data_IF_255012112036
#
_entry.id   IF_255012112036
#
_cell.length_a   1.000
_cell.length_b   1.000
_cell.length_c   1.000
_cell.angle_alpha   90.00
_cell.angle_beta   90.00
_cell.angle_gamma   90.00
#
_symmetry.space_group_name_H-M   'P 1'
#
loop_
_entity.id
_entity.type
_entity.pdbx_description
1 polymer ?
#
# COMPACT_ATOMS: atom_id res chain seq x y z
N UNK A 1 7.04 0.11 5.85
CA UNK A 1 7.33 0.09 4.75
C UNK A 1 6.20 1.67 4.61
N UNK A 2 6.92 2.77 4.48
CA UNK A 2 6.32 4.35 4.25
C UNK A 2 5.66 4.41 2.91
N UNK A 3 6.11 4.28 1.76
CA UNK A 3 6.23 4.99 0.83
C UNK A 3 4.87 4.92 -0.11
N UNK A 4 3.84 4.00 0.38
CA UNK A 4 2.35 3.85 0.30
C UNK A 4 1.34 4.76 0.63
N UNK A 5 1.96 5.49 1.57
CA UNK A 5 1.53 6.33 2.41
C UNK A 5 1.95 8.27 1.65
N UNK A 6 2.54 8.20 0.60
CA UNK A 6 3.03 9.58 -0.37
C UNK A 6 2.09 9.64 -1.71
N UNK A 7 2.09 11.01 -1.65
CA UNK A 7 1.80 11.34 -2.91
C UNK A 7 1.94 10.14 -3.89
N UNK A 8 1.26 9.95 -4.92
CA UNK A 8 2.14 9.59 -6.21
C UNK A 8 3.06 9.68 -6.58
N UNK A 9 3.01 11.28 -7.16
CA UNK A 9 3.57 12.17 -8.13
C UNK A 9 4.98 12.34 -6.68
N UNK A 10 4.90 12.03 -5.56
CA UNK A 10 6.17 12.55 -4.70
C UNK A 10 6.86 11.06 -5.00
N UNK A 11 6.58 10.12 -5.16
CA UNK A 11 7.28 8.89 -4.85
C UNK A 11 8.00 8.71 -5.19
N UNK A 12 8.23 9.38 -7.04
CA UNK A 12 9.53 8.50 -7.65
C UNK A 12 10.58 9.95 -7.39
N UNK A 13 10.16 10.80 -6.62
CA UNK A 13 11.46 11.77 -6.03
C UNK A 13 11.78 11.03 -4.70
N UNK A 14 11.34 10.59 -4.20
CA UNK A 14 11.77 10.10 -2.64
C UNK A 14 12.58 9.26 -2.97
N UNK A 15 11.99 7.85 -4.15
CA UNK A 15 12.95 6.62 -4.34
C UNK A 15 14.09 7.52 -4.62
N UNK A 16 13.84 7.98 -5.76
CA UNK A 16 15.58 8.60 -6.54
C UNK A 16 16.01 9.28 -5.48
N UNK A 17 16.14 10.14 -4.19
CA UNK A 17 16.51 9.98 -3.08
C UNK A 17 17.15 9.06 -2.56
N UNK A 18 16.49 8.27 -2.40
CA UNK A 18 17.10 6.66 -1.52
C UNK A 18 17.60 5.83 -2.47
N UNK A 19 17.96 5.98 -3.49
CA UNK A 19 18.83 5.53 -4.89
C UNK A 19 20.38 6.25 -4.97
N UNK A 20 19.89 7.64 -4.57
CA UNK A 20 21.42 8.47 -3.98
C UNK A 20 22.06 8.51 -3.09
N UNK A 21 20.94 7.95 -2.02
CA UNK A 21 22.15 7.64 -0.68
C UNK A 21 22.58 6.08 -1.05
N UNK A 22 22.47 5.34 -1.73
CA UNK A 22 23.20 4.12 -1.71
C UNK A 22 24.66 3.99 -1.70
N UNK A 23 25.36 3.35 -1.34
CA UNK A 23 26.82 3.11 -1.66
C UNK A 23 27.31 3.02 -3.38
N UNK A 24 27.95 3.58 -3.10
CA UNK A 24 28.69 3.44 -4.85
C UNK A 24 29.99 1.98 -4.53
N UNK A 25 30.24 2.07 -3.49
CA UNK A 25 31.18 1.33 -3.59
C UNK A 25 31.09 -0.24 -3.31
N UNK A 26 32.14 -1.42 -4.16
CA UNK A 26 31.63 -2.38 -5.04
C UNK A 26 31.88 -3.32 -3.41
N UNK A 27 31.02 -3.44 -2.97
CA UNK A 27 30.90 -4.58 -1.72
C UNK A 27 30.26 -5.23 -2.53
N UNK A 28 29.73 -7.07 -1.96
CA UNK A 28 28.74 -7.73 -2.25
C UNK A 28 27.06 -7.38 -1.63
N UNK A 29 27.85 -6.58 -0.54
CA UNK A 29 26.13 -6.11 0.18
C UNK A 29 25.72 -4.81 -0.87
N UNK A 30 26.22 -3.89 -1.48
CA UNK A 30 25.87 -2.70 -2.01
C UNK A 30 25.46 -3.54 -3.56
N UNK A 31 25.61 -4.24 -4.15
CA UNK A 31 25.58 -5.05 -5.25
C UNK A 31 24.19 -5.79 -4.97
N UNK A 32 23.85 -6.06 -3.94
CA UNK A 32 22.48 -6.75 -3.52
C UNK A 32 21.59 -5.90 -3.39
N UNK A 33 22.24 -4.26 -3.21
CA UNK A 33 21.20 -3.39 -2.50
C UNK A 33 21.04 -2.71 -4.20
N UNK A 34 21.56 -2.83 -4.71
CA UNK A 34 21.31 -1.87 -5.90
C UNK A 34 20.66 -2.82 -7.01
N UNK A 35 20.65 -4.50 -6.87
CA UNK A 35 20.08 -5.16 -7.77
C UNK A 35 18.37 -5.05 -7.22
N UNK A 36 17.98 -4.99 -5.84
CA UNK A 36 16.98 -4.72 -4.93
C UNK A 36 16.54 -3.54 -5.79
N UNK A 37 17.04 -2.13 -5.54
CA UNK A 37 16.49 -0.79 -6.27
C UNK A 37 16.32 -1.16 -7.95
N UNK A 38 16.70 -1.95 -8.34
CA UNK A 38 16.78 -1.41 -9.85
C UNK A 38 15.39 -2.41 -10.41
N UNK A 39 15.21 -3.86 -9.65
CA UNK A 39 13.85 -4.28 -9.33
C UNK A 39 12.76 -3.73 -9.14
N UNK A 40 13.09 -2.81 -7.42
CA UNK A 40 12.04 -2.03 -7.34
C UNK A 40 11.50 -0.72 -7.85
N UNK A 41 12.45 -0.04 -9.24
CA UNK A 41 12.35 0.81 -9.67
C UNK A 41 11.63 0.12 -10.95
N UNK A 42 11.93 -1.11 -11.35
CA UNK A 42 11.20 -1.52 -12.64
C UNK A 42 9.82 -1.77 -12.36
N UNK A 43 9.45 -2.73 -11.78
CA UNK A 43 8.40 -3.08 -10.69
C UNK A 43 7.31 -2.50 -10.29
N UNK A 44 7.76 -1.51 -10.09
CA UNK A 44 6.61 -0.69 -8.64
C UNK A 44 7.02 0.89 -9.13
N UNK A 45 7.58 1.37 -9.63
CA UNK A 45 8.12 2.61 -10.37
C UNK A 45 7.78 2.63 -11.69
N UNK A 46 8.68 2.69 -12.48
CA UNK A 46 8.22 2.33 -14.26
C UNK A 46 6.92 1.58 -14.60
N UNK A 47 6.94 0.62 -14.14
CA UNK A 47 5.50 -0.24 -14.71
C UNK A 47 4.59 0.24 -14.78
N UNK A 48 3.67 0.45 -16.35
CA UNK A 48 2.56 0.75 -16.41
C UNK A 48 1.39 0.06 -15.57
N UNK A 49 1.54 -1.79 -15.30
CA UNK A 49 0.17 -2.18 -14.41
C UNK A 49 0.67 -2.23 -12.88
N UNK A 50 1.89 -2.01 -12.44
CA UNK A 50 1.72 -1.42 -11.07
C UNK A 50 2.81 -0.23 -10.86
N UNK A 51 2.01 1.17 -11.35
CA UNK A 51 2.53 2.27 -10.95
C UNK A 51 2.24 2.91 -9.64
N UNK A 52 3.08 3.94 -9.65
CA UNK A 52 2.63 4.78 -8.11
C UNK A 52 1.00 4.78 -7.82
N UNK A 53 0.77 5.47 -8.89
CA UNK A 53 -1.03 5.84 -8.97
C UNK A 53 -2.11 4.44 -8.15
N UNK A 54 -1.59 3.73 -8.51
CA UNK A 54 -2.57 2.12 -8.06
C UNK A 54 -2.08 1.54 -6.73
N UNK A 55 -1.21 1.91 -6.36
CA UNK A 55 -1.00 1.25 -5.11
C UNK A 55 -0.62 2.62 -3.94
N UNK A 56 -0.32 3.49 -4.48
CA UNK A 56 -0.94 5.18 -3.09
C UNK A 56 -2.24 4.62 -2.54
N UNK A 57 -1.64 4.73 -1.27
CA UNK A 57 -2.60 4.63 -0.46
C UNK A 57 -3.09 6.08 0.32
N UNK A 58 -2.05 7.53 -0.35
CA UNK A 58 -2.55 8.57 -0.09
C UNK A 58 -3.97 9.46 0.33
N UNK A 59 -4.28 10.08 1.51
CA UNK A 59 -5.76 10.60 1.56
C UNK A 59 -6.78 9.51 1.11
N UNK A 60 -6.66 8.02 1.68
CA UNK A 60 -7.48 6.77 1.35
C UNK A 60 -8.19 6.69 2.74
N UNK A 61 -9.41 6.54 2.78
CA UNK A 61 -10.11 6.28 3.94
C UNK A 61 -9.89 4.85 4.59
N UNK A 62 -10.38 3.80 3.53
CA UNK A 62 -9.47 2.47 3.64
C UNK A 62 -8.52 1.52 3.47
N UNK A 63 -7.78 1.50 4.38
CA UNK A 63 -6.66 0.14 4.24
C UNK A 63 -7.13 -0.73 4.08
N UNK A 64 -7.70 -1.32 3.24
CA UNK A 64 -7.71 -3.31 3.01
C UNK A 64 -6.74 -3.94 2.74
N UNK A 65 -5.54 -4.43 2.96
CA UNK A 65 -4.66 -5.28 2.65
C UNK A 65 -5.04 -5.95 1.60
N UNK A 66 -6.20 -6.20 1.42
CA UNK A 66 -6.84 -6.90 0.32
C UNK A 66 -6.80 -6.69 -0.92
N UNK A 67 -6.04 -5.17 -1.35
CA UNK A 67 -5.83 -4.98 -2.97
C UNK A 67 -5.16 -6.14 -3.33
N UNK A 68 -4.26 -6.28 -2.55
CA UNK A 68 -2.63 -7.11 -2.71
C UNK A 68 -3.06 -8.51 -2.38
N UNK A 69 -3.58 -8.38 -1.02
CA UNK A 69 -3.74 -9.39 -0.19
C UNK A 69 -4.96 -10.77 -0.60
N UNK A 70 -5.90 -10.08 -1.89
CA UNK A 70 -7.50 -10.35 -2.10
C UNK A 70 -6.79 -12.02 -2.75
N UNK A 71 -5.51 -11.44 -3.45
CA UNK A 71 -5.07 -13.32 -4.30
C UNK A 71 -4.12 -13.81 -3.09
N UNK A 72 -3.99 -13.53 -2.41
CA UNK A 72 -3.54 -14.69 -1.00
C UNK A 72 -4.80 -15.12 -0.09
N UNK A 73 -5.96 -14.11 0.00
CA UNK A 73 -6.95 -14.53 0.71
C UNK A 73 -7.78 -15.94 0.32
N UNK A 74 -7.90 -15.26 -1.49
CA UNK A 74 -8.54 -16.07 -2.66
C UNK A 74 -7.40 -17.45 -2.61
N UNK A 75 -6.06 -17.62 -2.41
CA UNK A 75 -5.35 -19.08 -2.48
C UNK A 75 -5.44 -19.65 -0.81
N UNK A 76 -5.84 -18.62 0.19
CA UNK A 76 -5.81 -19.41 1.18
C UNK A 76 -7.06 -20.03 1.91
N UNK A 77 -8.41 -19.42 1.03
CA UNK A 77 -9.96 -19.83 1.10
C UNK A 77 -10.12 -20.62 0.01
N UNK A 78 -9.42 -20.89 -0.56
CA UNK A 78 -9.41 -21.99 -1.94
C UNK A 78 -9.39 -23.66 -1.27
N UNK A 79 -10.56 -24.08 -1.63
CA UNK A 79 -10.95 -25.67 -1.29
C UNK A 79 -9.40 -26.50 -1.66
N UNK A 80 -8.96 -25.86 -3.01
CA UNK A 80 -7.82 -26.65 -3.02
C UNK A 80 -6.21 -25.70 -3.13
N UNK A 81 -4.98 -26.48 -2.67
CA UNK A 81 -3.65 -25.97 -3.04
C UNK A 81 -3.20 -25.11 -4.23
N UNK A 82 -3.92 -25.21 -5.15
CA UNK A 82 -3.62 -25.16 -6.43
C UNK A 82 -5.09 -24.53 -6.96
N UNK A 83 -5.22 -23.73 -6.89
CA UNK A 83 -6.82 -23.01 -7.81
C UNK A 83 -6.47 -22.95 -9.10
N UNK A 84 -7.52 -23.63 -9.65
CA UNK A 84 -7.61 -23.95 -11.26
C UNK A 84 -8.35 -22.74 -11.75
N UNK A 85 -8.16 -22.65 -12.89
CA UNK A 85 -8.66 -21.43 -13.77
C UNK A 85 -10.24 -21.16 -13.24
N UNK A 86 -10.99 -22.60 -13.84
CA UNK A 86 -12.39 -22.59 -13.63
C UNK A 86 -12.97 -21.98 -12.13
N UNK A 87 -11.60 -23.01 -10.92
CA UNK A 87 -11.91 -22.69 -9.58
C UNK A 87 -12.05 -21.07 -9.59
N UNK A 88 -11.23 -20.50 -9.65
CA UNK A 88 -10.81 -18.52 -9.99
C UNK A 88 -11.42 -17.83 -10.42
N UNK A 89 -12.25 -18.36 -11.52
CA UNK A 89 -13.37 -17.56 -12.44
C UNK A 89 -14.63 -17.73 -11.66
N UNK A 90 -15.45 -18.73 -11.08
CA UNK A 90 -16.32 -18.82 -10.08
C UNK A 90 -16.32 -18.20 -9.00
N UNK A 91 -15.16 -18.10 -8.19
CA UNK A 91 -14.63 -17.78 -6.74
C UNK A 91 -14.80 -16.02 -7.13
N UNK A 92 -14.48 -15.70 -8.46
CA UNK A 92 -14.50 -14.30 -8.58
C UNK A 92 -15.91 -13.64 -8.55
N UNK A 93 -16.56 -14.79 -9.67
CA UNK A 93 -18.17 -14.57 -9.88
C UNK A 93 -18.48 -14.21 -8.74
N UNK A 94 -18.68 -14.89 -7.94
CA UNK A 94 -19.05 -14.86 -6.29
C UNK A 94 -18.87 -13.75 -5.65
N UNK A 95 -17.31 -13.42 -5.67
CA UNK A 95 -16.91 -12.20 -4.82
C UNK A 95 -17.88 -10.62 -5.72
N UNK A 96 -17.33 -10.56 -6.63
CA UNK A 96 -18.37 -9.78 -7.70
C UNK A 96 -19.81 -9.86 -7.14
N UNK A 97 -20.35 -10.59 -6.89
CA UNK A 97 -21.37 -10.31 -6.55
C UNK A 97 -22.16 -10.10 -4.62
N UNK A 98 -21.08 -9.82 -4.27
CA UNK A 98 -20.84 -9.12 -2.97
C UNK A 98 -20.73 -7.45 -3.13
N UNK A 99 -19.76 -7.02 -4.40
CA UNK A 99 -19.84 -5.73 -4.35
C UNK A 99 -20.93 -5.11 -4.26
N UNK A 100 -22.44 -5.05 -5.05
CA UNK A 100 -23.63 -3.80 -4.70
C UNK A 100 -23.71 -3.83 -3.45
N UNK A 101 -23.29 -4.77 -2.44
CA UNK A 101 -23.86 -4.80 -1.19
C UNK A 101 -22.56 -3.94 -0.38
N UNK A 102 -21.51 -4.45 -0.69
CA UNK A 102 -19.94 -3.39 -0.34
C UNK A 102 -20.27 -1.66 -0.52
N UNK A 103 -20.94 -1.71 -1.87
CA UNK A 103 -20.89 -0.44 -2.33
C UNK A 103 -21.96 0.74 -1.40
N UNK A 104 -23.35 -0.26 -1.14
CA UNK A 104 -24.34 0.25 -0.64
C UNK A 104 -24.00 0.69 0.73
N UNK A 105 -22.81 -0.41 1.78
CA UNK A 105 -22.32 -0.35 2.92
C UNK A 105 -21.40 1.42 2.84
N UNK A 106 -20.70 1.28 2.18
CA UNK A 106 -20.22 2.40 1.76
C UNK A 106 -20.99 3.57 1.45
N UNK A 107 -21.72 3.66 0.98
CA UNK A 107 -22.38 4.76 0.54
C UNK A 107 -23.39 5.26 1.41
N UNK A 108 -23.86 4.29 2.35
CA UNK A 108 -24.38 3.96 3.57
C UNK A 108 -23.76 4.85 4.78
N UNK A 109 -22.29 4.68 4.43
CA UNK A 109 -21.43 5.02 5.42
C UNK A 109 -21.39 4.03 6.83
N UNK A 110 -22.24 2.60 7.02
CA UNK A 110 -22.48 1.62 7.53
C UNK A 110 -21.16 0.76 7.78
N UNK A 111 -19.75 0.90 6.93
CA UNK A 111 -18.73 0.29 7.11
C UNK A 111 -17.57 1.51 8.21
N UNK A 112 -18.53 2.42 8.68
CA UNK A 112 -17.56 3.26 10.04
C UNK A 112 -17.53 2.56 11.30
N UNK A 113 -18.27 1.62 11.51
CA UNK A 113 -18.50 0.57 12.55
C UNK A 113 -17.40 -0.36 12.58
N UNK A 114 -16.56 -0.93 11.56
CA UNK A 114 -15.48 -1.61 11.18
C UNK A 114 -14.56 -0.48 11.61
N UNK A 115 -14.49 0.71 10.93
CA UNK A 115 -13.64 1.89 11.28
C UNK A 115 -13.08 2.40 12.30
N UNK A 116 -14.31 1.85 13.32
CA UNK A 116 -13.64 2.13 14.59
C UNK A 116 -12.55 1.80 15.59
N UNK A 117 -12.03 0.86 14.55
CA UNK A 117 -10.72 -0.20 15.77
C UNK A 117 -9.58 0.61 15.00
N UNK A 118 -9.51 1.16 13.42
CA UNK A 118 -8.80 2.08 13.01
C UNK A 118 -8.98 3.55 12.74
N UNK A 119 -9.99 4.01 13.33
CA UNK A 119 -10.04 5.21 13.75
C UNK A 119 -9.34 6.27 14.46
N UNK A 120 -8.25 6.13 15.34
CA UNK A 120 -7.40 6.76 15.95
C UNK A 120 -6.12 6.50 15.13
N UNK A 121 -5.89 5.71 14.32
CA UNK A 121 -4.56 5.54 13.37
C UNK A 121 -4.51 6.35 12.08
N UNK A 122 -6.48 6.32 11.84
CA UNK A 122 -6.51 7.30 10.82
C UNK A 122 -6.44 8.78 11.29
N UNK A 123 -7.17 9.19 12.08
CA UNK A 123 -6.91 10.49 12.31
C UNK A 123 -5.57 11.09 12.72
N UNK A 124 -4.64 10.73 13.63
CA UNK A 124 -3.00 10.35 13.18
C UNK A 124 -2.64 10.92 11.97
N UNK A 125 -3.19 9.84 11.03
CA UNK A 125 -2.67 9.90 9.67
C UNK A 125 -2.88 11.32 8.86
N UNK A 126 -4.34 11.77 9.06
CA UNK A 126 -5.13 12.57 8.68
C UNK A 126 -4.74 13.79 8.97
N UNK A 127 -3.88 14.36 10.31
CA UNK A 127 -3.18 14.50 10.85
C UNK A 127 -1.37 15.22 9.99
N UNK A 128 -0.62 13.90 9.96
CA UNK A 128 0.22 13.94 8.88
C UNK A 128 0.14 14.57 7.59
N UNK A 129 -1.06 14.00 7.08
CA UNK A 129 -0.82 14.18 5.53
C UNK A 129 -1.55 16.25 5.64
N UNK A 130 -1.94 16.69 6.75
CA UNK A 130 -2.75 18.19 6.63
C UNK A 130 -1.06 18.67 6.59
N UNK A 131 0.04 17.97 7.53
CA UNK A 131 1.16 19.10 7.97
C UNK A 131 2.14 19.10 6.54
N UNK A 132 1.65 17.65 6.32
CA UNK A 132 2.94 17.44 5.22
C UNK A 132 2.35 18.40 3.77
N UNK A 133 0.85 18.90 3.57
CA UNK A 133 0.36 19.36 2.48
C UNK A 133 0.95 21.51 2.92
N UNK A 134 0.83 21.81 4.36
CA UNK A 134 1.14 22.61 4.83
C UNK A 134 2.96 23.52 4.55
N UNK A 135 3.27 22.09 4.32
CA UNK A 135 4.72 22.02 4.17
C UNK A 135 5.23 22.08 5.50
N UNK A 136 4.81 21.79 6.51
CA UNK A 136 5.14 22.38 8.38
C UNK A 136 6.32 20.77 8.42
N UNK A 137 5.97 19.94 7.57
CA UNK A 137 6.93 18.75 7.66
C UNK A 137 7.60 18.22 6.12
N UNK A 138 9.04 17.98 6.31
CA UNK A 138 9.63 17.38 4.84
C UNK A 138 9.25 15.82 4.78
N UNK A 139 9.34 15.53 3.41
CA UNK A 139 9.02 14.15 3.02
C UNK A 139 9.83 13.12 4.07
N UNK A 140 11.40 13.03 4.35
CA UNK A 140 12.00 11.95 5.35
C UNK A 140 11.37 11.71 6.66
N UNK A 141 11.06 13.05 6.89
CA UNK A 141 10.39 13.51 8.51
C UNK A 141 8.59 12.44 8.51
N UNK A 142 7.62 12.95 7.39
CA UNK A 142 6.71 12.26 7.26
C UNK A 142 6.70 10.82 7.02
N UNK A 143 7.70 10.45 6.25
CA UNK A 143 7.88 8.83 5.74
C UNK A 143 8.39 8.42 7.30
N UNK A 144 9.55 8.57 8.11
CA UNK A 144 9.61 8.08 9.21
C UNK A 144 8.38 8.51 10.34
N UNK A 145 7.31 9.52 10.20
CA UNK A 145 6.46 9.47 11.16
C UNK A 145 5.02 8.55 11.16
N UNK A 146 5.00 8.57 9.49
CA UNK A 146 4.16 7.05 8.56
C UNK A 146 4.66 5.57 9.34
N UNK A 147 6.13 5.24 9.27
CA UNK A 147 6.34 4.25 8.99
C UNK A 147 6.26 3.75 10.36
N UNK A 148 6.24 4.70 12.05
CA UNK A 148 6.22 4.41 13.37
C UNK A 148 4.36 3.87 13.55
N UNK A 149 3.61 4.64 12.72
CA UNK A 149 2.39 4.53 12.76
C UNK A 149 1.61 3.37 12.39
N UNK A 150 2.71 2.76 11.45
CA UNK A 150 2.35 1.59 10.63
C UNK A 150 3.01 0.06 11.12
N UNK A 151 3.39 0.52 12.39
CA UNK A 151 4.48 -0.99 12.62
C UNK A 151 3.79 -1.27 14.43
N UNK A 152 3.47 -0.37 14.70
CA UNK A 152 2.48 -0.97 16.11
C UNK A 152 1.47 -1.25 16.03
N UNK A 153 0.99 -2.21 14.61
CA UNK A 153 -0.33 -2.62 14.25
C UNK A 153 -0.30 -4.11 14.35
N UNK A 154 1.04 -4.94 14.51
CA UNK A 154 0.99 -6.52 14.69
C UNK A 154 1.39 -6.70 16.37
N UNK A 155 -0.01 -6.85 17.19
CA UNK A 155 0.43 -7.48 18.11
C UNK A 155 -1.54 -7.60 18.49
#
# INVERSE_FOLDING_TARGET
MALPNLLASHINNAFNQLKDRCPQVQTAQAQKLHKLLNYLEKTWIDSASCSPSTWSTYKRVVRTYNEVEGWHCLNHNSPTKRMNLYLLINTLYDETKLLPVQVRLITQKKICRIQCKTQSKQQKLKQLWTNYENHDIITSEYLRKCSKLTDHGDD
#
